data_IF_166319039551
#
_entry.id   IF_166319039551
#
_cell.length_a   1.000
_cell.length_b   1.000
_cell.length_c   1.000
_cell.angle_alpha   90.00
_cell.angle_beta   90.00
_cell.angle_gamma   90.00
#
_symmetry.space_group_name_H-M   'P 1'
#
loop_
_entity.id
_entity.type
_entity.pdbx_description
1 polymer ?
#
# COMPACT_ATOMS: atom_id res chain seq x y z
N UNK A 1 84.70 -53.33 -27.90
CA UNK A 1 84.36 -51.79 -28.73
C UNK A 1 82.92 -51.98 -28.56
N UNK A 2 82.21 -52.61 -27.60
CA UNK A 2 80.61 -52.92 -26.90
C UNK A 2 80.03 -51.41 -25.67
N UNK A 3 81.77 -51.20 -24.81
CA UNK A 3 80.99 -50.63 -23.90
C UNK A 3 81.13 -49.02 -23.87
N UNK A 4 82.63 -48.34 -24.37
CA UNK A 4 82.29 -47.07 -24.65
C UNK A 4 81.15 -46.08 -25.15
N UNK A 5 80.83 -47.36 -26.38
CA UNK A 5 79.95 -46.55 -27.26
C UNK A 5 78.41 -46.49 -26.82
N UNK A 6 78.08 -47.36 -25.70
CA UNK A 6 76.88 -47.55 -24.80
C UNK A 6 77.26 -46.64 -24.07
N UNK A 7 78.50 -46.26 -23.58
CA UNK A 7 78.13 -45.09 -22.06
C UNK A 7 78.26 -44.05 -23.01
N UNK A 8 78.65 -43.52 -23.79
CA UNK A 8 78.24 -42.50 -25.00
C UNK A 8 76.76 -42.11 -25.60
N UNK A 9 76.23 -43.10 -25.53
CA UNK A 9 75.02 -43.48 -26.26
C UNK A 9 73.80 -42.95 -24.79
N UNK A 10 74.26 -43.50 -23.34
CA UNK A 10 73.80 -43.11 -22.16
C UNK A 10 73.88 -41.68 -22.36
N UNK A 11 74.84 -41.34 -21.71
CA UNK A 11 74.83 -39.77 -21.44
C UNK A 11 74.11 -38.32 -22.71
N UNK A 12 74.04 -39.13 -23.91
CA UNK A 12 73.28 -38.34 -25.07
C UNK A 12 72.03 -38.76 -24.60
N UNK A 13 71.57 -39.72 -24.04
CA UNK A 13 70.23 -39.82 -23.94
C UNK A 13 69.56 -38.73 -22.36
N UNK A 14 70.57 -39.04 -21.60
CA UNK A 14 70.49 -38.80 -19.79
C UNK A 14 70.37 -36.94 -20.48
N UNK A 15 71.30 -36.71 -21.53
CA UNK A 15 71.21 -34.94 -21.54
C UNK A 15 69.88 -34.51 -22.12
N UNK A 16 69.36 -35.29 -22.91
CA UNK A 16 68.35 -34.91 -24.09
C UNK A 16 66.64 -35.38 -23.15
N UNK A 17 67.21 -36.30 -22.21
CA UNK A 17 66.10 -35.98 -21.47
C UNK A 17 66.21 -35.15 -19.99
N UNK A 18 66.91 -34.52 -19.72
CA UNK A 18 67.44 -33.14 -18.72
C UNK A 18 66.93 -31.72 -19.75
N UNK A 19 67.35 -31.89 -20.79
CA UNK A 19 66.82 -30.84 -21.47
C UNK A 19 65.42 -30.38 -22.37
N UNK A 20 64.61 -32.09 -22.01
CA UNK A 20 63.23 -32.00 -22.14
C UNK A 20 62.91 -31.80 -20.89
N UNK A 21 63.38 -32.25 -19.77
CA UNK A 21 62.66 -32.16 -18.64
C UNK A 21 62.35 -30.35 -18.24
N UNK A 22 63.66 -29.91 -18.00
CA UNK A 22 63.60 -28.06 -18.24
C UNK A 22 63.17 -27.31 -19.02
N UNK A 23 62.69 -27.82 -20.00
CA UNK A 23 61.92 -27.32 -21.49
C UNK A 23 60.27 -27.33 -20.76
N UNK A 24 59.71 -28.89 -20.21
CA UNK A 24 58.49 -29.26 -20.15
C UNK A 24 58.35 -28.13 -18.70
N UNK A 25 59.41 -28.00 -17.52
CA UNK A 25 59.25 -27.14 -16.47
C UNK A 25 58.73 -25.72 -16.84
N UNK A 26 59.65 -24.91 -17.93
CA UNK A 26 59.57 -23.54 -18.08
C UNK A 26 58.36 -23.24 -18.84
N UNK A 27 57.34 -24.29 -19.52
CA UNK A 27 56.49 -24.40 -20.20
C UNK A 27 55.28 -24.66 -19.29
N UNK A 28 55.28 -25.43 -18.47
CA UNK A 28 54.21 -25.68 -17.23
C UNK A 28 54.24 -24.19 -16.18
N UNK A 29 55.25 -23.64 -16.23
CA UNK A 29 55.40 -22.48 -15.20
C UNK A 29 54.79 -21.49 -16.08
N UNK A 30 55.43 -21.08 -17.04
CA UNK A 30 54.47 -20.13 -18.22
C UNK A 30 53.18 -20.31 -18.33
N UNK A 31 52.56 -21.62 -18.24
CA UNK A 31 51.28 -21.50 -18.62
C UNK A 31 50.47 -21.26 -17.32
N UNK A 32 50.96 -21.73 -16.15
CA UNK A 32 50.43 -21.14 -14.58
C UNK A 32 50.43 -19.88 -14.32
N UNK A 33 51.58 -19.05 -14.91
CA UNK A 33 51.43 -18.01 -14.52
C UNK A 33 50.74 -17.22 -15.47
N UNK A 34 50.71 -17.47 -16.57
CA UNK A 34 49.78 -16.88 -17.52
C UNK A 34 47.64 -17.13 -17.31
N UNK A 35 47.22 -18.19 -16.49
CA UNK A 35 46.23 -18.57 -16.60
C UNK A 35 46.16 -18.22 -15.05
N UNK A 36 46.84 -17.52 -14.21
CA UNK A 36 47.12 -16.97 -12.82
C UNK A 36 46.63 -15.76 -13.15
N UNK A 37 47.59 -14.58 -13.94
CA UNK A 37 46.94 -13.23 -14.30
C UNK A 37 45.78 -13.54 -14.95
N UNK A 38 45.12 -14.58 -15.92
CA UNK A 38 43.94 -14.48 -16.46
C UNK A 38 42.62 -14.73 -15.71
N UNK A 39 42.79 -15.08 -14.27
CA UNK A 39 41.92 -15.67 -13.58
C UNK A 39 42.04 -14.49 -12.53
N UNK A 40 42.80 -13.51 -12.15
CA UNK A 40 43.07 -12.17 -11.90
C UNK A 40 42.54 -10.89 -12.52
N UNK A 41 42.69 -11.25 -13.28
CA UNK A 41 42.09 -10.40 -15.04
C UNK A 41 40.19 -10.45 -14.58
N UNK A 42 39.92 -11.34 -14.60
CA UNK A 42 38.72 -12.35 -14.38
C UNK A 42 37.84 -11.27 -13.56
N UNK A 43 38.41 -11.91 -12.47
CA UNK A 43 37.77 -11.76 -11.05
C UNK A 43 37.88 -10.01 -11.02
N UNK A 44 38.64 -8.99 -11.49
CA UNK A 44 38.52 -7.91 -11.70
C UNK A 44 37.55 -7.56 -12.56
N UNK A 45 37.38 -7.76 -13.54
CA UNK A 45 35.91 -7.28 -14.28
C UNK A 45 34.97 -7.06 -13.69
N UNK A 46 34.86 -8.78 -13.37
CA UNK A 46 33.53 -9.05 -12.38
C UNK A 46 33.35 -8.31 -11.38
N UNK A 47 34.29 -7.88 -10.17
CA UNK A 47 33.67 -6.88 -9.30
C UNK A 47 33.64 -5.62 -9.74
N UNK A 48 34.12 -5.28 -11.11
CA UNK A 48 34.00 -3.86 -11.74
C UNK A 48 32.63 -4.14 -11.68
N UNK A 49 32.11 -4.90 -12.46
CA UNK A 49 30.54 -4.94 -13.18
C UNK A 49 29.65 -5.22 -11.79
N UNK A 50 30.06 -5.91 -10.97
CA UNK A 50 29.14 -6.32 -9.61
C UNK A 50 29.09 -4.65 -9.02
N UNK A 51 29.92 -4.46 -9.13
CA UNK A 51 29.91 -2.78 -8.36
C UNK A 51 29.42 -1.31 -9.39
N UNK A 52 29.19 -1.38 -10.70
CA UNK A 52 28.47 -0.75 -11.55
C UNK A 52 26.86 -1.73 -11.26
N UNK A 53 26.75 -2.38 -10.71
CA UNK A 53 25.18 -3.23 -11.13
C UNK A 53 24.71 -2.14 -9.79
N UNK A 54 25.55 -2.77 -8.48
CA UNK A 54 25.25 -2.06 -7.50
C UNK A 54 24.62 -0.92 -7.29
N UNK A 55 25.73 -0.16 -7.57
CA UNK A 55 25.84 1.57 -7.99
C UNK A 55 24.76 2.14 -8.53
N UNK A 56 24.42 1.66 -10.27
CA UNK A 56 23.03 1.54 -10.49
C UNK A 56 21.77 1.27 -10.18
N UNK A 57 21.92 0.24 -9.22
CA UNK A 57 20.24 -0.30 -8.50
C UNK A 57 20.29 0.84 -7.21
N UNK A 58 21.23 1.30 -6.56
CA UNK A 58 21.14 1.99 -5.32
C UNK A 58 20.36 3.43 -5.52
N UNK A 59 21.24 4.06 -6.77
CA UNK A 59 20.29 4.89 -7.48
C UNK A 59 18.77 4.81 -7.81
N UNK A 60 18.36 4.01 -8.57
CA UNK A 60 17.44 3.49 -8.69
C UNK A 60 16.29 3.25 -7.34
N UNK A 61 16.79 3.12 -5.97
CA UNK A 61 16.21 2.40 -5.08
C UNK A 61 15.79 4.29 -4.81
N UNK A 62 17.11 5.23 -4.93
CA UNK A 62 16.86 6.40 -4.33
C UNK A 62 15.65 7.19 -4.95
N UNK A 63 15.89 6.76 -6.11
CA UNK A 63 14.92 7.84 -7.03
C UNK A 63 13.58 7.33 -6.70
N UNK A 64 12.98 6.32 -6.82
CA UNK A 64 11.72 5.65 -6.33
C UNK A 64 11.24 5.71 -4.92
N UNK A 65 12.08 6.00 -4.05
CA UNK A 65 11.51 6.22 -2.32
C UNK A 65 11.39 7.67 -2.61
N UNK A 66 12.28 8.45 -3.51
CA UNK A 66 12.01 10.07 -3.34
C UNK A 66 10.86 10.61 -4.09
N UNK A 67 10.56 9.67 -5.17
CA UNK A 67 8.95 9.76 -6.21
C UNK A 67 7.87 9.56 -4.67
N UNK A 68 8.24 8.60 -4.42
CA UNK A 68 7.40 8.15 -3.65
C UNK A 68 7.00 8.92 -2.17
N UNK A 69 7.60 9.32 -2.20
CA UNK A 69 7.88 10.31 -0.41
C UNK A 69 6.90 11.74 -0.66
N UNK A 70 7.25 12.11 -2.26
CA UNK A 70 6.68 13.11 -3.14
C UNK A 70 5.01 13.11 -3.10
N UNK A 71 4.66 12.04 -2.97
CA UNK A 71 3.43 11.85 -3.84
C UNK A 71 2.83 11.45 -2.62
N UNK A 72 3.43 11.05 -1.33
CA UNK A 72 2.86 10.93 -0.05
C UNK A 72 2.32 12.20 0.62
N UNK A 73 3.51 12.98 0.39
CA UNK A 73 3.26 14.04 0.60
C UNK A 73 2.32 15.16 0.39
N UNK A 74 2.18 15.26 -1.14
CA UNK A 74 0.99 15.93 -1.68
C UNK A 74 -0.09 15.44 -1.60
N UNK A 75 -0.16 14.17 -1.17
CA UNK A 75 -1.68 12.99 -0.52
C UNK A 75 -2.22 13.91 0.48
N UNK A 76 -1.37 13.98 1.51
CA UNK A 76 -1.02 14.61 2.87
C UNK A 76 -1.54 16.46 2.84
N UNK A 77 -0.93 16.90 1.64
CA UNK A 77 -1.53 18.49 1.81
C UNK A 77 -3.15 18.51 1.34
N UNK A 78 -3.28 17.81 0.26
CA UNK A 78 -4.63 17.66 -0.31
C UNK A 78 -5.73 17.18 0.66
N UNK A 79 -5.46 15.88 1.52
CA UNK A 79 -6.39 15.28 2.34
C UNK A 79 -6.51 17.13 3.64
N UNK A 80 -5.30 17.87 4.10
CA UNK A 80 -5.85 18.78 5.08
C UNK A 80 -6.06 19.40 5.00
N UNK A 81 -6.19 20.29 3.41
CA UNK A 81 -6.78 21.27 2.59
C UNK A 81 -8.28 21.16 2.62
N UNK A 82 -8.48 19.50 2.40
CA UNK A 82 -10.49 18.95 2.35
C UNK A 82 -10.25 19.02 3.30
N UNK A 83 -10.19 19.06 4.49
CA UNK A 83 -10.89 18.72 6.07
C UNK A 83 -10.59 19.88 6.46
N UNK A 84 -9.96 21.13 6.22
CA UNK A 84 -9.52 22.74 7.04
C UNK A 84 -11.04 22.66 5.94
N UNK A 85 -11.03 23.12 4.61
CA UNK A 85 -11.99 23.26 3.85
C UNK A 85 -13.53 22.94 4.48
N UNK A 86 -13.78 21.35 4.86
CA UNK A 86 -14.70 21.00 5.68
C UNK A 86 -15.47 21.74 6.75
N UNK A 87 -14.12 21.41 7.77
CA UNK A 87 -14.85 21.89 8.90
C UNK A 87 -14.88 23.92 9.05
N UNK A 88 -13.83 24.79 8.18
CA UNK A 88 -14.47 25.71 8.21
C UNK A 88 -16.08 26.28 7.61
N UNK A 89 -16.48 24.94 6.61
CA UNK A 89 -17.77 25.21 6.09
C UNK A 89 -18.75 25.16 7.01
N UNK A 90 -18.80 24.29 7.75
CA UNK A 90 -19.59 23.58 9.06
C UNK A 90 -19.52 24.57 9.85
N UNK A 91 -18.41 25.52 10.30
CA UNK A 91 -18.41 26.09 11.14
C UNK A 91 -19.21 26.98 10.73
N UNK A 92 -19.13 27.95 9.60
CA UNK A 92 -19.69 29.02 9.21
C UNK A 92 -21.66 28.01 8.87
N UNK A 93 -21.83 27.40 9.04
CA UNK A 93 -23.20 27.04 8.86
C UNK A 93 -23.76 26.79 10.39
N UNK A 94 -23.26 26.24 11.49
CA UNK A 94 -23.15 26.28 13.19
C UNK A 94 -23.49 27.65 12.65
N UNK A 95 -22.45 28.60 12.87
CA UNK A 95 -22.94 30.46 13.08
C UNK A 95 -23.72 31.05 12.67
N UNK A 96 -24.11 30.23 11.62
CA UNK A 96 -25.37 30.90 10.92
C UNK A 96 -26.81 30.74 11.71
N UNK A 97 -26.68 29.17 11.86
CA UNK A 97 -28.32 28.80 12.74
C UNK A 97 -28.19 29.27 13.97
N UNK A 98 -26.83 29.53 14.53
CA UNK A 98 -26.97 30.11 15.71
C UNK A 98 -27.51 32.03 15.59
N UNK A 99 -26.61 32.46 14.74
CA UNK A 99 -27.68 34.12 14.63
C UNK A 99 -29.18 33.89 14.55
N UNK A 100 -29.62 32.94 13.48
CA UNK A 100 -30.85 32.75 13.44
C UNK A 100 -31.82 32.75 14.24
N UNK A 101 -31.12 31.58 15.20
CA UNK A 101 -31.68 31.46 16.34
C UNK A 101 -32.01 32.29 17.43
N UNK A 102 -30.66 32.84 17.67
CA UNK A 102 -30.95 34.35 18.79
C UNK A 102 -31.76 35.45 18.13
N UNK A 103 -32.07 35.43 16.61
CA UNK A 103 -32.79 36.52 15.78
C UNK A 103 -34.33 35.95 16.47
N UNK A 104 -34.79 34.90 16.50
CA UNK A 104 -35.86 34.69 16.73
C UNK A 104 -36.07 34.33 18.12
N UNK A 105 -34.95 34.33 19.18
CA UNK A 105 -35.76 34.85 20.91
C UNK A 105 -35.50 35.77 21.11
N UNK A 106 -35.03 36.97 20.30
CA UNK A 106 -34.70 38.43 21.18
C UNK A 106 -35.22 39.39 20.14
N UNK A 107 -36.79 39.70 20.79
CA UNK A 107 -37.81 40.77 19.91
C UNK A 107 -36.86 41.82 21.13
N UNK A 108 -36.25 42.82 20.66
CA UNK A 108 -35.88 44.53 21.20
C UNK A 108 -34.50 44.32 22.22
N UNK A 109 -33.92 44.48 21.78
CA UNK A 109 -32.57 45.75 22.14
C UNK A 109 -31.43 45.73 23.08
N UNK A 110 -31.20 44.30 23.54
CA UNK A 110 -29.93 44.40 24.53
C UNK A 110 -28.74 44.29 24.54
N UNK A 111 -28.20 42.80 23.07
CA UNK A 111 -27.59 42.49 22.47
C UNK A 111 -26.63 43.22 21.35
N UNK A 112 -27.26 44.52 21.06
CA UNK A 112 -26.36 45.28 19.70
C UNK A 112 -26.10 46.12 20.42
N UNK A 113 -25.71 46.48 21.66
CA UNK A 113 -24.68 47.47 22.57
C UNK A 113 -23.47 46.89 23.09
N UNK A 114 -23.44 45.23 22.87
CA UNK A 114 -22.09 45.06 23.33
C UNK A 114 -21.11 44.78 22.19
N UNK A 115 -21.96 44.62 20.75
CA UNK A 115 -21.17 44.72 19.22
C UNK A 115 -20.81 46.03 18.88
N UNK A 116 -20.79 47.14 19.67
CA UNK A 116 -20.29 48.36 19.22
C UNK A 116 -19.27 49.17 19.93
N UNK A 117 -18.72 48.16 20.74
CA UNK A 117 -17.41 48.65 20.93
C UNK A 117 -16.26 48.03 20.93
N UNK A 118 -16.34 46.80 19.98
CA UNK A 118 -15.22 46.03 19.29
C UNK A 118 -15.08 46.21 17.80
N UNK A 119 -15.41 47.96 17.65
CA UNK A 119 -15.00 48.20 16.31
C UNK A 119 -13.94 49.35 16.07
N UNK A 120 -12.99 48.63 16.29
CA UNK A 120 -11.46 49.26 16.40
C UNK A 120 -10.49 48.07 16.92
N UNK A 121 -9.92 47.22 15.71
CA UNK A 121 -9.61 47.50 15.02
C UNK A 121 -9.27 46.60 13.52
N UNK A 122 -8.93 46.71 12.31
CA UNK A 122 -8.45 44.88 11.54
C UNK A 122 -9.94 44.17 11.22
N UNK A 123 -10.24 44.77 9.83
CA UNK A 123 -10.90 44.08 8.81
C UNK A 123 -11.79 45.42 8.02
N UNK A 124 -11.30 45.68 7.22
CA UNK A 124 -11.79 46.57 5.97
C UNK A 124 -11.68 45.68 5.15
N UNK A 125 -11.92 44.41 4.62
CA UNK A 125 -11.95 44.32 3.36
C UNK A 125 -13.26 43.59 2.67
N UNK A 126 -13.99 44.35 1.93
CA UNK A 126 -14.70 44.77 1.29
C UNK A 126 -16.26 43.65 1.14
N UNK A 127 -17.23 43.80 1.37
CA UNK A 127 -18.54 42.44 1.19
C UNK A 127 -18.30 42.82 -0.25
N UNK A 128 -17.58 42.22 -0.80
CA UNK A 128 -17.75 41.41 -2.28
C UNK A 128 -18.91 40.64 -2.53
N UNK A 129 -19.85 41.51 -3.32
CA UNK A 129 -21.17 40.40 -3.55
C UNK A 129 -20.62 39.00 -4.84
N UNK A 130 -20.64 37.81 -3.84
CA UNK A 130 -20.23 36.51 -4.27
C UNK A 130 -21.17 36.33 -5.22
N UNK A 131 -20.98 36.78 -6.53
CA UNK A 131 -21.75 35.72 -7.82
C UNK A 131 -21.20 34.49 -7.69
N UNK A 132 -21.96 33.55 -7.52
CA UNK A 132 -21.00 32.27 -7.65
C UNK A 132 -20.38 32.03 -8.89
N UNK A 133 -19.15 31.61 -8.63
CA UNK A 133 -18.11 31.29 -10.00
C UNK A 133 -18.84 30.24 -10.28
N UNK A 134 -19.01 29.95 -11.74
CA UNK A 134 -19.74 29.31 -12.57
C UNK A 134 -19.10 27.44 -12.28
N UNK A 135 -19.65 26.71 -11.94
CA UNK A 135 -19.93 25.10 -12.40
C UNK A 135 -18.95 25.10 -13.35
N UNK A 136 -17.65 24.61 -13.42
CA UNK A 136 -17.02 24.58 -14.48
C UNK A 136 -17.91 23.32 -15.48
N UNK A 137 -18.73 23.68 -16.37
CA UNK A 137 -19.92 23.10 -17.43
C UNK A 137 -18.83 22.39 -18.38
N UNK A 138 -18.74 20.72 -17.86
CA UNK A 138 -17.71 19.86 -18.31
C UNK A 138 -17.09 18.82 -17.71
N UNK A 139 -17.13 18.86 -16.47
CA UNK A 139 -17.17 17.57 -15.65
C UNK A 139 -17.72 16.99 -14.79
N UNK A 140 -18.95 16.40 -15.29
CA UNK A 140 -19.76 15.72 -14.73
C UNK A 140 -18.92 14.36 -14.24
N UNK A 141 -19.14 14.40 -12.65
CA UNK A 141 -18.59 13.28 -12.35
C UNK A 141 -20.35 12.05 -12.06
N UNK A 142 -20.47 11.98 -13.70
CA UNK A 142 -21.93 10.88 -13.77
C UNK A 142 -21.78 9.43 -13.70
N UNK A 143 -22.39 8.98 -12.48
CA UNK A 143 -22.43 7.47 -11.86
C UNK A 143 -23.39 7.09 -12.96
N UNK A 144 -22.87 6.08 -13.41
CA UNK A 144 -24.14 5.19 -14.25
C UNK A 144 -24.03 3.72 -12.82
N UNK A 145 -25.46 3.86 -12.60
CA UNK A 145 -25.79 2.68 -11.33
C UNK A 145 -26.61 1.76 -12.40
N UNK A 146 -26.18 0.04 -11.52
CA UNK A 146 -26.35 -0.84 -12.07
C UNK A 146 -26.62 -1.42 -10.69
N UNK A 147 -27.65 -2.52 -10.34
CA UNK A 147 -27.30 -3.20 -9.42
C UNK A 147 -27.33 -4.47 -9.63
N UNK A 148 -25.92 -4.92 -8.75
CA UNK A 148 -25.25 -5.92 -9.00
C UNK A 148 -25.57 -6.92 -8.08
N UNK A 149 -26.09 -6.59 -7.05
CA UNK A 149 -26.52 -7.97 -6.36
C UNK A 149 -28.11 -7.59 -5.82
N UNK A 150 -28.70 -8.73 -5.14
CA UNK A 150 -30.16 -8.18 -4.42
C UNK A 150 -29.62 -9.37 -3.09
N UNK A 151 -29.31 -8.71 -2.26
CA UNK A 151 -29.26 -9.89 -0.74
C UNK A 151 -30.38 -9.58 0.30
N UNK A 152 -31.07 -11.02 -0.21
CA UNK A 152 -32.19 -11.42 0.95
C UNK A 152 -31.38 -11.33 2.38
N UNK A 153 -32.28 -10.23 3.27
CA UNK A 153 -31.78 -10.05 4.58
C UNK A 153 -33.69 -10.32 5.18
N UNK A 154 -33.81 -11.40 6.18
CA UNK A 154 -34.79 -11.62 7.12
C UNK A 154 -35.47 -10.52 7.57
N UNK A 155 -35.00 -9.30 7.79
CA UNK A 155 -35.37 -8.02 8.42
C UNK A 155 -35.27 -6.58 7.13
N UNK A 156 -34.57 -6.80 5.86
CA UNK A 156 -35.03 -5.76 5.65
C UNK A 156 -33.21 -5.38 5.24
N UNK A 157 -32.42 -4.67 4.55
CA UNK A 157 -31.19 -4.75 4.04
C UNK A 157 -30.75 -3.25 4.48
N UNK A 158 -30.74 -2.68 5.76
CA UNK A 158 -30.03 -1.81 6.46
C UNK A 158 -28.51 -2.22 7.13
N UNK A 159 -27.67 -2.83 5.85
CA UNK A 159 -26.75 -3.34 5.62
C UNK A 159 -25.75 -2.17 5.23
N UNK A 160 -24.57 -2.44 6.23
CA UNK A 160 -23.21 -1.76 5.25
C UNK A 160 -22.72 -2.87 4.68
N UNK A 161 -22.10 -1.60 3.36
CA UNK A 161 -21.92 -2.97 2.54
C UNK A 161 -20.36 -2.35 2.08
N UNK A 162 -19.19 -3.43 2.17
CA UNK A 162 -18.19 -2.82 1.76
C UNK A 162 -17.30 -4.10 0.55
N UNK A 163 -16.38 -3.44 -0.29
CA UNK A 163 -15.42 -4.51 -0.87
C UNK A 163 -14.24 -4.99 -0.40
N UNK A 164 -14.25 -5.94 -0.64
CA UNK A 164 -12.60 -6.43 0.04
C UNK A 164 -12.09 -7.50 -1.01
N UNK A 165 -11.15 -7.56 -1.28
CA UNK A 165 -10.25 -9.22 -1.82
C UNK A 165 -10.53 -10.28 -0.75
N UNK A 166 -11.65 -10.86 -0.40
CA UNK A 166 -11.75 -11.52 1.23
C UNK A 166 -10.71 -12.97 0.55
N UNK A 167 -10.71 -13.29 -0.26
CA UNK A 167 -9.90 -14.80 -0.06
C UNK A 167 -8.83 -14.88 -1.49
N UNK A 168 -8.24 -13.68 -1.58
CA UNK A 168 -6.79 -13.14 -2.10
C UNK A 168 -7.02 -13.28 -3.85
N UNK A 169 -7.84 -13.50 -4.25
CA UNK A 169 -8.40 -13.70 -6.10
C UNK A 169 -7.67 -12.77 -6.74
N UNK A 170 -7.91 -11.43 -6.15
CA UNK A 170 -7.85 -10.16 -7.02
C UNK A 170 -8.90 -9.69 -7.97
N UNK A 171 -10.10 -10.43 -7.67
CA UNK A 171 -11.62 -9.56 -7.64
C UNK A 171 -12.34 -9.41 -6.27
N UNK A 172 -13.20 -8.50 -6.41
CA UNK A 172 -13.69 -7.87 -5.19
C UNK A 172 -14.96 -8.67 -4.73
N UNK A 173 -15.02 -8.77 -3.49
CA UNK A 173 -16.11 -10.01 -2.78
C UNK A 173 -17.00 -8.94 -1.76
N UNK A 174 -18.05 -8.67 -2.03
CA UNK A 174 -18.90 -8.02 -0.84
C UNK A 174 -18.70 -8.21 0.88
N UNK A 175 -18.68 -7.37 1.51
CA UNK A 175 -18.40 -7.63 2.96
C UNK A 175 -20.17 -6.89 3.27
N UNK A 176 -20.92 -7.67 4.13
CA UNK A 176 -22.20 -7.15 4.57
C UNK A 176 -22.61 -7.57 5.50
N UNK A 177 -23.12 -6.34 6.63
CA UNK A 177 -23.17 -6.61 8.13
C UNK A 177 -24.45 -6.08 7.87
N UNK A 178 -25.17 -7.70 8.73
CA UNK A 178 -27.29 -6.98 8.75
C UNK A 178 -27.25 -6.66 9.75
N UNK A 179 -28.99 -6.28 10.02
CA UNK A 179 -29.29 -5.40 11.10
C UNK A 179 -29.35 -6.18 12.32
N UNK A 180 -29.74 -8.06 12.49
CA UNK A 180 -29.15 -8.42 13.23
C UNK A 180 -27.79 -8.63 13.82
N UNK A 181 -26.75 -7.83 13.33
CA UNK A 181 -25.17 -7.66 14.37
C UNK A 181 -24.18 -9.07 13.23
N UNK A 182 -25.10 -9.70 12.08
CA UNK A 182 -24.12 -11.24 11.52
C UNK A 182 -23.40 -9.84 10.49
N UNK A 183 -21.72 -10.21 9.95
CA UNK A 183 -21.38 -9.80 9.20
C UNK A 183 -21.45 -11.16 8.16
N UNK A 184 -21.83 -11.11 7.16
CA UNK A 184 -21.55 -12.22 5.74
C UNK A 184 -20.64 -11.70 4.92
N UNK A 185 -19.60 -12.64 4.02
CA UNK A 185 -18.97 -12.58 2.68
C UNK A 185 -19.69 -13.01 2.26
N UNK A 186 -19.81 -12.47 0.92
CA UNK A 186 -20.29 -12.72 -0.35
C UNK A 186 -19.36 -12.69 -1.39
N UNK A 187 -18.51 -13.81 -1.99
CA UNK A 187 -17.60 -14.36 -3.16
C UNK A 187 -18.41 -13.83 -4.55
N UNK A 188 -17.48 -13.04 -5.18
CA UNK A 188 -17.59 -12.60 -6.70
C UNK A 188 -17.06 -14.00 -7.26
N UNK A 189 -18.12 -14.05 -8.08
CA UNK A 189 -17.46 -15.31 -9.51
C UNK A 189 -18.59 -15.01 -10.73
N UNK A 190 -17.17 -14.21 -10.78
CA UNK A 190 -17.64 -13.72 -12.29
C UNK A 190 -18.65 -12.69 -12.48
N UNK A 191 -18.54 -11.55 -11.79
CA UNK A 191 -19.91 -10.84 -11.35
C UNK A 191 -20.81 -11.13 -10.77
N UNK A 192 -20.86 -12.31 -10.22
CA UNK A 192 -22.36 -12.52 -9.47
C UNK A 192 -21.92 -12.91 -7.60
N UNK A 193 -22.46 -12.79 -7.25
CA UNK A 193 -22.61 -12.83 -5.56
C UNK A 193 -22.83 -14.03 -5.21
N UNK A 194 -22.13 -14.75 -4.58
CA UNK A 194 -22.40 -16.18 -3.81
C UNK A 194 -22.02 -16.08 -2.18
N UNK A 195 -23.64 -16.39 -1.06
CA UNK A 195 -23.32 -15.81 0.23
C UNK A 195 -22.23 -17.12 0.57
N UNK A 196 -20.75 -17.10 1.10
CA UNK A 196 -19.61 -17.74 1.17
C UNK A 196 -19.84 -18.46 2.74
N UNK A 197 -19.47 -17.20 3.41
CA UNK A 197 -19.84 -17.61 5.39
C UNK A 197 -20.47 -16.32 5.75
N UNK A 198 -21.03 -16.86 6.97
CA UNK A 198 -20.87 -15.50 7.92
C UNK A 198 -19.69 -15.40 8.91
N UNK A 199 -18.98 -14.45 8.85
CA UNK A 199 -17.86 -13.85 9.33
C UNK A 199 -17.84 -13.71 11.28
N UNK A 200 -18.41 -12.49 11.16
CA UNK A 200 -18.62 -12.24 12.99
C UNK A 200 -19.96 -12.06 13.19
N UNK A 201 -20.62 -12.22 14.54
CA UNK A 201 -21.53 -11.76 14.97
C UNK A 201 -21.39 -10.31 16.12
N UNK A 202 -21.82 -9.39 15.61
CA UNK A 202 -21.46 -8.10 16.49
C UNK A 202 -22.02 -8.15 17.96
N UNK A 203 -21.39 -7.90 19.02
CA UNK A 203 -21.78 -8.16 20.19
C UNK A 203 -23.11 -7.14 20.45
N UNK A 204 -24.36 -7.48 20.53
CA UNK A 204 -25.60 -6.66 20.63
C UNK A 204 -25.63 -5.79 21.93
N UNK A 205 -25.88 -5.13 21.85
CA UNK A 205 -25.88 -4.28 23.18
C UNK A 205 -27.40 -3.74 23.74
N UNK A 206 -27.98 -4.59 23.32
CA UNK A 206 -29.52 -4.12 24.06
C UNK A 206 -30.70 -3.95 22.83
N UNK A 207 -29.85 -2.99 21.50
CA UNK A 207 -30.69 -2.07 21.14
C UNK A 207 -30.92 -3.25 19.15
N UNK A 208 -32.01 -2.94 18.83
CA UNK A 208 -32.28 -3.95 17.58
C UNK A 208 -31.27 -3.75 16.01
N UNK A 209 -30.32 -3.29 16.46
CA UNK A 209 -29.02 -2.40 15.13
C UNK A 209 -27.95 -2.79 15.84
N UNK A 210 -27.01 -3.55 15.92
CA UNK A 210 -25.77 -4.52 16.62
C UNK A 210 -24.49 -3.65 15.32
N UNK A 211 -24.43 -3.79 14.62
CA UNK A 211 -23.45 -2.87 13.56
C UNK A 211 -23.10 -1.75 13.40
N UNK A 212 -22.58 -0.89 13.19
CA UNK A 212 -22.32 0.43 12.98
C UNK A 212 -21.19 1.02 12.12
N UNK A 213 -20.98 -0.07 12.13
CA UNK A 213 -19.48 0.42 11.18
C UNK A 213 -18.77 -1.34 11.06
N UNK A 214 -17.80 -1.15 9.88
CA UNK A 214 -17.35 -2.12 9.97
C UNK A 214 -15.45 -1.83 8.42
N UNK A 215 -14.48 -2.72 9.16
CA UNK A 215 -13.29 -2.53 7.91
C UNK A 215 -12.73 -3.72 8.03
N UNK A 216 -12.15 -4.23 6.69
CA UNK A 216 -11.45 -5.46 6.75
C UNK A 216 -10.01 -5.44 6.07
N UNK A 217 -8.88 -5.84 6.73
CA UNK A 217 -7.75 -5.58 6.57
C UNK A 217 -6.68 -6.78 6.80
N UNK A 218 -5.62 -6.80 6.53
CA UNK A 218 -4.66 -7.79 7.54
C UNK A 218 -4.41 -6.62 8.34
N UNK A 219 -4.78 -7.32 9.69
CA UNK A 219 -4.44 -6.52 10.65
C UNK A 219 -3.41 -6.97 11.55
N UNK A 220 -3.02 -8.09 11.41
CA UNK A 220 -1.54 -8.31 12.33
C UNK A 220 -0.54 -9.19 11.18
N UNK A 221 -0.84 -9.05 10.18
CA UNK A 221 0.25 -8.97 8.95
C UNK A 221 0.67 -10.52 8.73
N UNK A 222 -0.42 -11.13 9.15
CA UNK A 222 -0.14 -12.69 8.51
C UNK A 222 -0.66 -13.15 7.58
N UNK A 223 -0.66 -12.00 6.31
CA UNK A 223 -1.16 -12.29 5.16
C UNK A 223 -2.91 -12.86 4.72
N UNK A 224 -3.99 -12.20 5.67
CA UNK A 224 -5.40 -12.79 5.84
C UNK A 224 -6.19 -11.58 6.09
N UNK A 225 -7.28 -10.90 5.29
CA UNK A 225 -7.94 -9.88 6.02
C UNK A 225 -8.66 -10.24 7.51
N UNK A 226 -8.41 -9.61 7.76
CA UNK A 226 -9.39 -9.77 9.62
C UNK A 226 -10.77 -8.87 9.60
N UNK A 227 -11.34 -8.54 10.17
CA UNK A 227 -12.31 -7.72 10.37
C UNK A 227 -12.20 -6.94 11.61
N UNK A 228 -12.53 -5.70 11.56
CA UNK A 228 -12.76 -4.86 12.75
C UNK A 228 -14.45 -3.75 13.08
N UNK A 229 -15.04 -4.02 13.90
CA UNK A 229 -16.18 -3.71 13.80
C UNK A 229 -16.32 -2.73 15.02
N UNK A 230 -17.31 -1.84 15.03
CA UNK A 230 -17.79 -1.15 16.17
C UNK A 230 -19.16 -1.30 15.90
N UNK A 231 -19.75 -1.29 17.56
CA UNK A 231 -20.55 -1.63 17.80
C UNK A 231 -21.36 -0.34 18.05
N UNK A 232 -22.77 0.38 18.35
CA UNK A 232 -23.52 1.68 18.82
C UNK A 232 -23.25 2.23 20.10
N UNK A 233 -22.29 1.43 20.97
CA UNK A 233 -21.99 1.84 22.46
C UNK A 233 -20.30 2.34 22.10
N UNK A 234 -19.90 2.33 21.00
CA UNK A 234 -17.96 2.87 20.56
C UNK A 234 -17.42 1.33 20.84
N UNK A 235 -17.47 0.37 21.47
CA UNK A 235 -16.85 -0.35 21.27
C UNK A 235 -16.12 -0.98 19.82
N UNK A 236 -14.69 -0.97 19.76
CA UNK A 236 -14.39 -1.52 18.73
C UNK A 236 -14.19 -3.06 18.79
N UNK A 237 -14.28 -3.70 17.94
CA UNK A 237 -13.47 -5.59 18.33
C UNK A 237 -13.03 -5.50 17.00
N UNK A 238 -11.74 -6.77 17.19
CA UNK A 238 -11.06 -7.53 16.28
C UNK A 238 -11.57 -9.02 16.21
N UNK A 239 -11.72 -9.16 15.00
CA UNK A 239 -12.42 -10.61 14.46
C UNK A 239 -10.90 -10.48 13.87
N UNK A 240 -9.81 -11.75 14.34
CA UNK A 240 -8.71 -12.34 13.54
C UNK A 240 -9.24 -13.35 12.79
N UNK A 241 -8.96 -13.02 11.73
CA UNK A 241 -8.94 -14.66 10.43
C UNK A 241 -7.99 -15.81 10.77
N UNK A 242 -9.10 -16.43 11.07
CA UNK A 242 -8.43 -18.20 11.94
C UNK A 242 -8.27 -18.96 10.54
N UNK A 243 -8.79 -18.99 9.55
CA UNK A 243 -8.75 -19.48 8.36
C UNK A 243 -7.01 -20.38 8.11
N UNK A 244 -7.00 -21.39 7.65
CA UNK A 244 -5.70 -21.91 7.29
C UNK A 244 -5.31 -21.63 6.19
N UNK A 245 -4.32 -21.68 5.66
CA UNK A 245 -3.50 -21.82 4.64
C UNK A 245 -3.70 -22.65 3.78
N UNK A 246 -4.67 -22.59 2.97
CA UNK A 246 -4.98 -23.30 1.59
C UNK A 246 -3.59 -23.89 0.73
N UNK A 247 -3.10 -24.38 1.03
CA UNK A 247 -2.08 -25.34 0.09
C UNK A 247 -2.57 -25.73 -0.66
N UNK A 248 -3.43 -24.85 -2.02
CA UNK A 248 -3.70 -25.77 -3.27
C UNK A 248 -2.17 -25.74 -4.24
N UNK A 249 -1.59 -26.98 -3.96
CA UNK A 249 -0.79 -26.92 -5.15
C UNK A 249 -1.97 -27.18 -6.45
N UNK A 250 -2.13 -26.64 -7.15
CA UNK A 250 -2.31 -26.78 -8.21
C UNK A 250 -1.21 -27.24 -9.23
N UNK A 251 -1.37 -28.67 -9.12
CA UNK A 251 -0.50 -29.31 -10.21
C UNK A 251 -0.79 -29.19 -11.61
#
# INVERSE_FOLDING_TARGET
MNEDANEGILKTIKKKISEAIDSHEKTVNQTLVTQDKRTEDALNIYATEVGEAIDTHAKAVEKTLATQNAGIAETFETYTKSVTRTYRNTMIKIAAIWIAVGALNIGSNVYLRHLKDHRTAEAKQEIVSYKPKEIIEGTEFTFQQKPIAHIEGKWGAHGLVGAVDWDHDKDMDLLVANKDGSVNVYENIDGKFCIMQSVAKIPSTGHYYNGSSFAAADWDNDGKNDLLTMNKSGYVYWYKNMAKDTLEQKL
#
